data_IF_328078330636
#
_entry.id   IF_328078330636
#
_cell.length_a   1.000
_cell.length_b   1.000
_cell.length_c   1.000
_cell.angle_alpha   90.00
_cell.angle_beta   90.00
_cell.angle_gamma   90.00
#
_symmetry.space_group_name_H-M   'P 1'
#
loop_
_entity.id
_entity.type
_entity.pdbx_description
1 polymer ?
#
# COMPACT_ATOMS: atom_id res chain seq x y z
N UNK A 1 7.81 13.61 31.26
CA UNK A 1 7.44 12.28 30.42
C UNK A 1 6.60 12.86 29.74
N UNK A 2 6.82 12.65 28.35
CA UNK A 2 6.26 12.45 27.44
C UNK A 2 4.98 11.54 27.15
N UNK A 3 3.47 11.72 27.25
CA UNK A 3 2.61 11.11 27.12
C UNK A 3 3.11 9.83 25.97
N UNK A 4 2.73 8.74 25.91
CA UNK A 4 2.70 8.14 24.98
C UNK A 4 1.65 8.86 23.76
N UNK A 5 2.17 8.87 22.42
CA UNK A 5 1.89 9.28 21.43
C UNK A 5 0.17 8.77 21.48
N UNK A 6 -1.10 9.44 21.49
CA UNK A 6 -2.42 8.72 21.37
C UNK A 6 -2.58 8.03 20.07
N UNK A 7 -2.66 6.80 20.13
CA UNK A 7 -2.75 5.88 18.75
C UNK A 7 -4.13 5.67 18.67
N UNK A 8 -5.37 5.85 19.22
CA UNK A 8 -6.61 5.69 19.32
C UNK A 8 -7.04 6.19 18.25
N UNK A 9 -7.68 5.82 17.65
CA UNK A 9 -8.17 6.36 16.10
C UNK A 9 -9.69 7.37 16.15
N UNK A 10 -9.68 8.61 15.54
CA UNK A 10 -10.78 9.61 16.03
C UNK A 10 -11.26 10.03 14.95
N UNK A 11 -12.67 10.88 14.79
CA UNK A 11 -12.99 10.97 13.07
C UNK A 11 -12.06 11.77 12.49
N UNK A 12 -10.88 12.23 12.19
CA UNK A 12 -9.78 13.09 11.57
C UNK A 12 -8.83 12.02 11.58
N UNK A 13 -9.17 11.08 11.45
CA UNK A 13 -8.07 9.64 11.28
C UNK A 13 -8.90 8.54 9.96
N UNK A 14 -7.93 8.40 9.07
CA UNK A 14 -8.66 7.24 8.14
C UNK A 14 -7.41 6.02 7.91
N UNK A 15 -8.39 5.11 8.19
CA UNK A 15 -7.21 3.14 8.05
C UNK A 15 -7.17 3.58 5.88
N UNK A 16 -5.81 3.10 6.06
CA UNK A 16 -5.39 2.64 4.47
C UNK A 16 -5.05 1.63 4.36
N UNK A 17 -5.84 0.61 4.12
CA UNK A 17 -5.37 -0.86 3.87
C UNK A 17 -5.02 -1.16 2.49
N UNK A 18 -3.67 -1.49 2.37
CA UNK A 18 -2.88 -1.30 1.32
C UNK A 18 -2.86 -2.77 0.37
N UNK A 19 -3.63 -3.04 -0.75
CA UNK A 19 -3.72 -4.10 -1.34
C UNK A 19 -3.18 -5.58 -1.23
N UNK A 20 -4.17 -5.93 -0.05
CA UNK A 20 -4.79 -7.27 0.38
C UNK A 20 -5.40 -7.72 -0.66
N UNK A 21 -4.72 -8.48 -1.73
CA UNK A 21 -5.33 -8.82 -2.65
C UNK A 21 -4.57 -10.46 -2.82
N UNK A 22 -5.24 -11.34 -3.49
CA UNK A 22 -5.28 -13.09 -3.52
C UNK A 22 -3.44 -13.12 -3.92
N UNK A 23 -3.14 -11.95 -5.06
CA UNK A 23 -2.00 -12.00 -5.70
C UNK A 23 -0.73 -11.82 -4.93
N UNK A 24 -0.54 -11.17 -4.03
CA UNK A 24 0.25 -10.56 -2.74
C UNK A 24 0.16 -11.81 -1.48
N UNK A 25 -0.46 -12.52 -1.54
CA UNK A 25 -1.34 -13.48 -0.63
C UNK A 25 -0.96 -14.75 -1.15
N UNK A 26 0.37 -15.95 -0.32
CA UNK A 26 0.37 -17.41 -0.31
C UNK A 26 -0.26 -17.72 -1.50
N UNK A 27 0.19 -18.56 -2.73
CA UNK A 27 0.00 -19.10 -4.10
C UNK A 27 -0.29 -17.73 -5.06
N UNK A 28 -0.58 -17.16 -4.65
CA UNK A 28 -0.68 -16.01 -5.77
C UNK A 28 1.09 -15.32 -6.57
N UNK A 29 0.49 -15.12 -7.64
CA UNK A 29 1.94 -14.58 -8.82
C UNK A 29 3.20 -13.94 -8.07
N UNK A 30 2.67 -13.11 -7.33
CA UNK A 30 4.03 -11.64 -6.98
C UNK A 30 3.43 -11.82 -4.86
N UNK A 31 3.41 -13.19 -4.49
CA UNK A 31 3.75 -13.78 -2.97
C UNK A 31 4.27 -12.68 -1.77
N UNK A 32 3.57 -12.15 -1.26
CA UNK A 32 4.63 -11.78 0.10
C UNK A 32 4.31 -12.91 1.06
N UNK A 33 5.45 -12.73 1.49
CA UNK A 33 5.64 -14.34 2.67
C UNK A 33 5.04 -14.13 3.53
N UNK A 34 4.03 -14.62 3.93
CA UNK A 34 2.87 -14.78 5.27
C UNK A 34 1.99 -13.85 4.75
N UNK A 35 1.50 -13.13 3.77
CA UNK A 35 1.03 -11.99 3.29
C UNK A 35 -0.34 -12.00 3.73
N UNK A 36 -0.82 -13.18 4.09
CA UNK A 36 -2.23 -13.63 4.64
C UNK A 36 -2.25 -13.35 6.13
N UNK A 37 -1.12 -13.15 6.55
CA UNK A 37 -1.28 -12.80 8.29
C UNK A 37 -1.78 -11.95 8.44
N UNK A 38 -1.60 -10.58 7.44
CA UNK A 38 -1.91 -9.17 7.93
C UNK A 38 -3.14 -9.43 7.74
N UNK A 39 -4.61 -10.19 7.46
CA UNK A 39 -6.00 -10.37 7.44
C UNK A 39 -6.99 -10.05 8.35
N UNK A 40 -6.30 -11.28 9.64
CA UNK A 40 -7.24 -11.37 10.60
C UNK A 40 -6.77 -10.00 11.74
N UNK A 41 -5.48 -9.37 11.51
CA UNK A 41 -5.51 -7.94 11.98
C UNK A 41 -5.87 -7.40 12.06
N UNK A 42 -5.97 -7.11 10.84
CA UNK A 42 -6.80 -5.76 10.05
C UNK A 42 -7.95 -5.76 9.94
N UNK A 43 -8.87 -7.33 10.12
CA UNK A 43 -10.40 -7.29 10.72
C UNK A 43 -10.52 -7.07 11.67
N UNK A 44 -9.51 -7.04 12.78
CA UNK A 44 -9.34 -7.21 13.90
C UNK A 44 -9.61 -5.59 14.66
N UNK A 45 -8.56 -4.65 14.24
CA UNK A 45 -8.93 -2.98 14.11
C UNK A 45 -9.32 -2.19 13.46
N UNK A 46 -10.18 -2.51 11.84
CA UNK A 46 -10.64 -2.04 11.34
C UNK A 46 -11.65 -1.01 11.71
N UNK A 47 -12.35 -1.81 12.19
CA UNK A 47 -13.88 -1.46 13.22
C UNK A 47 -13.19 -0.12 14.08
N UNK A 48 -12.77 -0.41 14.24
CA UNK A 48 -12.19 1.61 15.39
C UNK A 48 -12.18 2.52 14.31
N UNK A 49 -11.91 2.54 12.99
CA UNK A 49 -11.63 3.64 12.40
C UNK A 49 -13.40 4.00 11.63
N UNK A 50 -13.62 5.25 11.61
CA UNK A 50 -14.73 5.47 10.99
C UNK A 50 -14.77 5.90 9.53
N UNK A 51 -13.38 6.08 8.89
CA UNK A 51 -13.19 6.43 7.54
C UNK A 51 -11.94 5.32 6.88
N UNK A 52 -12.46 4.13 6.51
CA UNK A 52 -11.55 3.22 5.85
C UNK A 52 -11.44 3.13 4.05
N UNK A 53 -10.25 3.13 3.62
CA UNK A 53 -10.21 3.23 2.19
C UNK A 53 -9.17 1.70 2.10
N UNK A 54 -9.61 1.16 1.13
CA UNK A 54 -9.05 -0.50 0.54
C UNK A 54 -8.63 0.22 -0.51
N UNK A 55 -7.18 0.15 -0.60
CA UNK A 55 -6.69 -0.29 -2.18
C UNK A 55 -6.57 -1.69 -2.89
N UNK A 56 -6.64 -1.19 -4.05
CA UNK A 56 -6.20 -3.03 -4.96
C UNK A 56 -5.16 -1.86 -6.25
N UNK A 57 -3.89 -2.66 -6.17
CA UNK A 57 -3.21 -2.91 -7.99
C UNK A 57 -4.14 -3.43 -9.00
N UNK A 58 -4.56 -2.66 -9.25
CA UNK A 58 -5.18 -2.93 -10.99
C UNK A 58 -4.87 -2.49 -12.55
N UNK A 59 -3.95 -3.66 -12.80
CA UNK A 59 -2.72 -3.45 -13.78
C UNK A 59 -3.79 -3.84 -15.02
N UNK A 60 -3.90 -3.03 -16.19
CA UNK A 60 -3.90 -3.75 -17.58
C UNK A 60 -3.00 -4.97 -18.17
N UNK A 61 -3.47 -5.99 -18.89
CA UNK A 61 -2.45 -6.96 -19.59
C UNK A 61 -1.46 -6.29 -20.38
N UNK A 62 -0.40 -6.41 -20.05
CA UNK A 62 0.69 -5.94 -20.22
C UNK A 62 1.14 -4.68 -20.10
N UNK A 63 0.66 -4.50 -18.92
CA UNK A 63 1.31 -3.14 -18.18
C UNK A 63 2.73 -3.02 -18.22
N UNK A 64 3.50 -1.86 -18.28
CA UNK A 64 5.31 -1.89 -18.47
C UNK A 64 5.88 -2.03 -17.42
N UNK A 65 5.49 -2.05 -15.88
CA UNK A 65 6.25 -2.75 -14.83
C UNK A 65 6.08 -4.21 -14.67
N UNK A 66 5.84 -5.42 -16.05
CA UNK A 66 5.79 -6.33 -16.34
C UNK A 66 6.85 -6.96 -16.89
N UNK A 67 7.73 -7.84 -16.44
CA UNK A 67 8.69 -8.58 -16.89
C UNK A 67 8.63 -8.97 -18.39
N UNK A 68 7.60 -9.48 -19.02
CA UNK A 68 6.60 -10.05 -20.27
C UNK A 68 6.15 -8.73 -20.97
N UNK A 69 6.39 -7.43 -20.49
CA UNK A 69 6.36 -6.33 -21.44
C UNK A 69 7.63 -6.01 -21.88
N UNK A 70 9.16 -7.04 -21.61
CA UNK A 70 10.37 -6.37 -22.01
C UNK A 70 11.02 -8.06 -21.98
N UNK A 71 11.12 -8.05 -23.73
CA UNK A 71 11.72 -8.68 -24.48
C UNK A 71 13.43 -8.83 -23.67
N UNK A 72 13.61 -10.46 -23.24
CA UNK A 72 14.58 -11.21 -22.87
C UNK A 72 14.67 -10.45 -20.92
N UNK A 73 13.58 -9.73 -20.45
CA UNK A 73 13.90 -9.43 -19.05
C UNK A 73 13.33 -10.34 -18.57
N UNK A 74 13.68 -10.30 -17.14
CA UNK A 74 13.18 -11.29 -15.98
C UNK A 74 12.24 -11.15 -14.81
N UNK A 75 11.42 -11.36 -14.23
CA UNK A 75 11.02 -10.71 -12.64
C UNK A 75 12.38 -10.13 -12.13
N UNK A 76 12.58 -9.28 -11.61
CA UNK A 76 12.90 -8.53 -10.03
C UNK A 76 14.05 -8.08 -11.23
N UNK A 77 14.51 -7.79 -12.67
CA UNK A 77 15.40 -7.18 -13.33
C UNK A 77 14.65 -5.20 -13.40
N UNK A 78 15.76 -4.63 -13.68
CA UNK A 78 15.22 -3.16 -13.13
C UNK A 78 15.84 -2.61 -14.87
N UNK A 79 14.98 -1.93 -15.25
CA UNK A 79 15.04 -1.22 -16.37
C UNK A 79 14.44 0.29 -16.26
N UNK A 80 15.08 1.38 -17.15
CA UNK A 80 14.53 2.68 -17.19
C UNK A 80 13.47 3.01 -18.34
N UNK A 81 12.71 3.40 -17.68
CA UNK A 81 11.15 3.99 -18.18
C UNK A 81 11.17 5.79 -18.30
N UNK A 82 10.35 6.23 -18.52
CA UNK A 82 10.40 7.81 -19.22
C UNK A 82 9.85 8.28 -17.58
N UNK A 83 9.70 7.33 -16.50
CA UNK A 83 9.30 8.30 -15.05
C UNK A 83 10.54 8.00 -13.95
N UNK A 84 11.88 6.83 -15.02
CA UNK A 84 12.83 6.85 -14.02
C UNK A 84 13.10 5.38 -13.80
N UNK A 85 13.78 4.58 -12.74
CA UNK A 85 13.83 3.15 -12.95
C UNK A 85 12.70 2.32 -12.43
N UNK A 86 12.75 1.26 -12.94
CA UNK A 86 11.60 0.71 -12.58
C UNK A 86 11.68 -1.28 -12.54
N UNK A 87 11.65 -1.57 -11.02
CA UNK A 87 11.91 -3.34 -11.32
C UNK A 87 10.69 -4.16 -12.08
N UNK A 88 11.26 -4.75 -12.82
CA UNK A 88 9.92 -5.39 -13.49
C UNK A 88 9.34 -6.65 -12.20
N UNK A 89 8.55 -6.61 -12.58
CA UNK A 89 7.66 -7.85 -11.83
C UNK A 89 6.95 -9.13 -12.58
N UNK A 90 7.24 -10.36 -12.32
CA UNK A 90 5.64 -10.77 -12.58
C UNK A 90 4.50 -9.85 -12.75
N UNK A 91 3.56 -10.90 -13.80
CA UNK A 91 2.57 -10.42 -14.13
C UNK A 91 1.90 -10.71 -12.70
N UNK A 92 0.92 -9.39 -12.29
CA UNK A 92 0.16 -9.29 -10.76
C UNK A 92 -1.17 -8.33 -10.91
N UNK A 93 -2.23 -8.80 -10.64
CA UNK A 93 -3.13 -8.22 -9.65
C UNK A 93 -3.92 -7.45 -11.36
N UNK A 94 -3.35 -8.30 -12.58
CA UNK A 94 -4.05 -8.34 -13.71
C UNK A 94 -5.59 -7.83 -13.78
N UNK A 95 -6.00 -6.41 -14.30
CA UNK A 95 -8.09 -6.11 -14.28
C UNK A 95 -8.41 -7.72 -14.52
N UNK A 96 -9.90 -7.37 -13.46
CA UNK A 96 -10.92 -8.62 -13.51
C UNK A 96 -10.21 -10.07 -13.63
N UNK A 97 -8.75 -9.88 -13.09
CA UNK A 97 -8.46 -11.68 -12.60
C UNK A 97 -8.92 -11.86 -11.01
N UNK A 98 -8.84 -13.27 -10.79
CA UNK A 98 -9.01 -13.42 -9.12
C UNK A 98 -7.70 -13.07 -8.61
N UNK A 99 -6.42 -12.86 -8.84
CA UNK A 99 -5.33 -12.26 -8.35
C UNK A 99 -5.17 -11.12 -8.01
N UNK A 100 -6.28 -10.02 -8.63
CA UNK A 100 -6.81 -8.64 -8.53
C UNK A 100 -7.36 -8.22 -7.59
N UNK A 101 -8.61 -9.35 -7.32
CA UNK A 101 -9.29 -9.88 -6.05
C UNK A 101 -8.78 -9.36 -4.65
N UNK A 102 -9.75 -8.57 -3.56
CA UNK A 102 -9.32 -8.04 -2.37
C UNK A 102 -9.54 -9.78 -1.61
N UNK A 103 -9.09 -10.08 -0.91
CA UNK A 103 -8.71 -11.80 -0.18
C UNK A 103 -9.76 -12.06 0.46
N UNK A 104 -10.30 -13.48 0.38
CA UNK A 104 -12.15 -13.83 0.39
C UNK A 104 -11.98 -13.28 1.93
N UNK A 105 -11.26 -13.46 2.89
CA UNK A 105 -10.92 -13.83 4.10
C UNK A 105 -10.88 -11.98 4.83
N UNK A 106 -10.52 -11.24 3.99
CA UNK A 106 -10.55 -9.74 4.55
C UNK A 106 -12.31 -9.28 4.72
N UNK A 107 -12.33 -8.41 5.96
CA UNK A 107 -13.85 -8.38 6.06
C UNK A 107 -13.78 -7.14 6.43
N UNK A 108 -14.12 -6.04 6.16
CA UNK A 108 -14.08 -4.46 6.04
C UNK A 108 -15.55 -3.87 5.54
N UNK A 109 -16.33 -4.41 5.89
CA UNK A 109 -17.90 -4.54 4.86
C UNK A 109 -18.30 -2.92 5.18
N UNK A 110 -17.29 -2.09 5.84
CA UNK A 110 -17.76 -0.27 6.32
C UNK A 110 -16.89 0.65 5.44
N UNK A 111 -15.70 0.14 4.41
CA UNK A 111 -14.83 0.89 3.87
C UNK A 111 -15.81 1.38 2.59
N UNK A 112 -15.40 3.10 3.07
CA UNK A 112 -15.96 4.19 1.95
C UNK A 112 -15.70 4.34 0.63
N UNK A 113 -14.34 3.66 0.52
CA UNK A 113 -13.80 3.68 -1.08
C UNK A 113 -12.84 2.76 -1.43
N UNK A 114 -12.80 1.64 -2.51
CA UNK A 114 -11.62 1.18 -3.06
C UNK A 114 -10.92 1.71 -4.05
N UNK A 115 -10.18 1.78 -3.75
CA UNK A 115 -9.12 2.99 -4.44
C UNK A 115 -8.03 1.81 -5.84
N UNK A 116 -8.06 1.67 -7.13
CA UNK A 116 -7.53 0.99 -7.74
C UNK A 116 -6.38 2.08 -8.60
N UNK A 117 -4.93 1.35 -8.11
CA UNK A 117 -4.16 2.13 -8.57
C UNK A 117 -3.50 1.18 -9.39
N UNK A 118 -2.11 1.68 -10.70
CA UNK A 118 -1.49 1.35 -11.15
C UNK A 118 -2.21 1.31 -12.65
N UNK A 119 -3.54 1.51 -13.12
CA UNK A 119 -4.51 1.25 -13.84
C UNK A 119 -4.23 1.91 -15.22
N UNK A 120 -2.99 2.77 -15.52
CA UNK A 120 -2.37 3.42 -16.40
C UNK A 120 -1.20 2.65 -17.26
N UNK A 121 -1.27 2.29 -17.99
CA UNK A 121 -0.32 0.72 -18.73
C UNK A 121 1.10 1.12 -18.88
N UNK A 122 1.33 2.60 -18.56
CA UNK A 122 2.80 2.95 -18.93
C UNK A 122 3.19 3.60 -18.27
N UNK A 123 2.30 3.34 -16.81
CA UNK A 123 3.08 3.88 -15.26
C UNK A 123 2.73 3.19 -14.40
N UNK A 124 3.79 3.28 -13.62
CA UNK A 124 3.18 2.39 -12.26
C UNK A 124 2.83 2.66 -11.10
N UNK A 125 2.56 2.15 -9.97
CA UNK A 125 1.93 2.89 -9.10
C UNK A 125 1.81 1.94 -7.80
N UNK A 126 3.33 2.84 -6.74
CA UNK A 126 2.95 2.40 -5.60
C UNK A 126 1.79 2.69 -4.28
N UNK A 127 2.58 3.73 -4.41
CA UNK A 127 1.63 5.08 -3.31
C UNK A 127 0.20 5.25 -3.69
N UNK A 128 -0.95 5.06 -3.24
CA UNK A 128 -1.93 5.41 -2.83
C UNK A 128 -2.25 6.35 -3.17
N UNK A 129 -1.25 7.55 -3.83
CA UNK A 129 -1.54 9.32 -3.68
C UNK A 129 -1.03 9.24 -4.79
N UNK A 130 -0.21 8.91 -5.19
CA UNK A 130 0.64 9.44 -6.41
C UNK A 130 1.33 8.31 -7.37
N UNK A 131 0.76 7.91 -8.47
CA UNK A 131 1.47 7.23 -9.80
C UNK A 131 3.60 7.27 -9.69
N UNK A 132 4.20 6.66 -10.09
CA UNK A 132 5.97 6.33 -10.47
C UNK A 132 6.15 7.51 -10.57
N UNK A 133 5.39 8.11 -12.03
CA UNK A 133 5.75 9.73 -12.57
C UNK A 133 5.65 10.76 -11.52
N UNK A 134 5.14 10.44 -10.36
CA UNK A 134 5.21 11.92 -9.80
C UNK A 134 4.30 12.92 -9.89
N UNK A 135 3.57 12.71 -10.68
CA UNK A 135 2.34 13.92 -11.02
C UNK A 135 0.99 13.40 -11.34
N UNK A 136 0.61 12.23 -11.84
CA UNK A 136 -0.62 11.50 -11.76
C UNK A 136 -0.92 11.38 -10.11
N UNK A 137 -2.14 12.53 -10.08
CA UNK A 137 -2.47 11.83 -8.62
C UNK A 137 -3.90 10.59 -8.81
N UNK A 138 -3.93 9.94 -7.72
CA UNK A 138 -4.98 8.65 -7.72
C UNK A 138 -6.09 9.41 -7.51
N UNK A 139 -6.32 10.73 -6.73
CA UNK A 139 -7.33 11.39 -6.49
C UNK A 139 -7.75 11.03 -4.89
N UNK A 140 -6.56 10.58 -3.97
CA UNK A 140 -7.09 9.91 -2.72
C UNK A 140 -6.92 10.99 -1.60
N UNK A 141 -5.87 12.29 -2.13
CA UNK A 141 -5.59 13.24 -1.49
C UNK A 141 -7.03 14.37 -1.19
N UNK A 142 -7.36 14.58 -2.30
CA UNK A 142 -8.62 15.29 -2.26
C UNK A 142 -9.92 14.50 -1.39
N UNK A 143 -9.77 13.16 -1.35
CA UNK A 143 -11.36 12.40 -0.53
C UNK A 143 -11.03 11.99 0.48
N UNK A 144 -9.80 12.25 0.96
CA UNK A 144 -9.15 12.82 2.48
C UNK A 144 -9.35 14.23 3.02
N UNK A 145 -9.24 15.06 2.23
CA UNK A 145 -9.42 16.47 2.45
C UNK A 145 -10.56 16.86 2.91
N UNK A 146 -11.47 16.53 2.13
CA UNK A 146 -12.98 16.42 1.99
C UNK A 146 -13.78 16.19 2.94
N UNK A 147 -12.87 15.26 3.53
CA UNK A 147 -13.36 14.64 4.79
C UNK A 147 -12.96 15.19 5.81
N UNK A 148 -11.68 16.26 5.85
CA UNK A 148 -11.34 16.85 6.82
C UNK A 148 -10.48 15.92 7.67
N UNK A 149 -9.60 14.60 7.01
CA UNK A 149 -8.99 13.57 7.55
C UNK A 149 -7.48 14.25 7.69
N UNK A 150 -6.28 14.22 9.17
CA UNK A 150 -5.54 15.14 8.95
C UNK A 150 -4.49 13.76 9.59
N UNK A 151 -4.78 12.60 9.45
CA UNK A 151 -3.89 11.73 10.07
C UNK A 151 -4.14 10.73 9.64
N UNK A 152 -3.31 9.32 8.50
CA UNK A 152 -3.47 8.21 8.23
C UNK A 152 -2.85 6.84 8.81
N UNK A 153 -3.41 5.95 9.19
CA UNK A 153 -2.98 4.57 9.58
C UNK A 153 -2.72 3.78 8.51
N UNK A 154 -1.58 3.37 8.02
CA UNK A 154 -1.32 2.71 6.64
C UNK A 154 -1.12 1.69 7.28
N UNK A 155 -2.08 -0.27 6.82
CA UNK A 155 -1.19 -0.86 6.70
C UNK A 155 -1.41 -2.01 5.30
N UNK A 156 -0.76 -3.16 5.90
CA UNK A 156 -1.40 -4.16 4.12
C UNK A 156 -0.08 -4.36 3.67
N UNK A 157 -0.08 -4.29 2.19
CA UNK A 157 1.42 -5.24 1.20
C UNK A 157 1.56 -4.40 0.42
N UNK A 158 3.21 -4.43 -0.46
CA UNK A 158 3.90 -4.87 0.45
C UNK A 158 4.60 -3.89 1.51
N UNK A 159 5.33 -4.41 2.85
CA UNK A 159 5.67 -2.93 3.50
C UNK A 159 6.95 -2.25 2.91
N UNK A 160 7.80 -2.48 2.00
CA UNK A 160 8.93 -1.94 1.61
C UNK A 160 8.48 -1.13 0.34
N UNK A 161 7.23 -1.66 -0.33
CA UNK A 161 6.81 -0.91 -1.61
C UNK A 161 5.85 -0.22 -1.36
N UNK A 162 4.64 -0.11 -1.59
CA UNK A 162 3.29 -0.09 -1.94
C UNK A 162 2.88 0.54 -0.41
N UNK A 163 2.79 0.09 1.03
CA UNK A 163 2.86 0.77 2.33
C UNK A 163 3.73 1.73 2.30
N UNK A 164 5.34 1.94 1.98
CA UNK A 164 6.44 2.66 2.38
C UNK A 164 5.60 4.10 1.75
N UNK A 165 5.63 3.99 0.20
CA UNK A 165 5.39 4.64 -0.70
C UNK A 165 4.39 5.51 -0.25
N UNK A 166 3.00 5.04 -0.03
CA UNK A 166 1.81 5.42 0.79
C UNK A 166 2.05 6.33 1.95
N UNK A 167 2.83 5.95 2.97
CA UNK A 167 3.24 6.50 3.67
C UNK A 167 4.00 8.05 3.86
N UNK A 168 5.07 7.79 3.23
CA UNK A 168 6.15 8.93 2.48
C UNK A 168 5.00 10.21 1.93
N UNK A 169 3.92 9.66 1.12
CA UNK A 169 3.72 10.53 0.00
C UNK A 169 2.28 11.29 1.19
N UNK A 170 1.47 10.75 2.05
CA UNK A 170 1.17 11.18 2.99
C UNK A 170 1.71 11.69 4.03
N UNK A 171 2.39 11.98 3.95
CA UNK A 171 3.83 12.92 4.99
C UNK A 171 4.27 14.07 4.35
N UNK A 172 4.67 14.01 2.95
CA UNK A 172 4.47 15.12 2.25
C UNK A 172 3.44 15.88 1.57
N UNK A 173 2.23 15.33 1.93
CA UNK A 173 1.01 16.39 1.20
C UNK A 173 0.52 16.84 2.56
N UNK A 174 0.87 16.39 3.90
CA UNK A 174 1.13 17.34 4.80
C UNK A 174 -0.04 16.41 5.93
N UNK A 175 -0.26 14.53 5.86
CA UNK A 175 -0.70 14.33 6.96
C UNK A 175 0.14 13.95 7.99
N UNK A 176 -0.27 13.35 8.96
CA UNK A 176 0.09 12.71 10.08
C UNK A 176 0.01 11.01 9.17
N UNK A 177 1.64 9.96 9.71
CA UNK A 177 1.09 9.08 9.20
C UNK A 177 1.60 7.87 9.85
N UNK A 178 0.99 7.30 10.26
CA UNK A 178 1.49 5.77 10.92
C UNK A 178 1.17 4.75 10.35
N UNK A 179 2.61 3.66 10.70
CA UNK A 179 2.43 2.45 9.68
C UNK A 179 2.23 1.51 11.00
N UNK A 180 1.51 0.43 10.63
CA UNK A 180 0.88 -0.37 11.30
C UNK A 180 1.74 -1.70 11.49
N UNK A 181 2.92 -1.55 11.89
CA UNK A 181 3.37 -2.63 11.59
C UNK A 181 3.57 -4.54 11.26
N UNK A 182 3.11 -4.81 12.62
CA UNK A 182 2.76 -6.05 12.63
C UNK A 182 1.50 -6.53 11.37
N UNK A 183 0.78 -5.70 11.35
CA UNK A 183 -0.56 -5.71 10.25
C UNK A 183 0.26 -5.24 8.99
N UNK A 184 1.56 -5.47 8.42
CA UNK A 184 2.46 -5.27 7.34
C UNK A 184 3.14 -6.42 7.19
N UNK A 185 3.45 -6.96 5.73
CA UNK A 185 4.74 -8.08 5.19
C UNK A 185 5.34 -7.28 3.70
N UNK A 186 6.36 -7.51 4.37
CA UNK A 186 7.14 -7.11 3.25
C UNK A 186 8.31 -8.44 2.14
N UNK A 187 8.20 -7.75 1.00
CA UNK A 187 9.21 -8.66 -0.04
C UNK A 187 10.64 -8.92 0.11
N UNK A 188 10.89 -7.77 0.92
CA UNK A 188 12.12 -7.70 1.03
C UNK A 188 13.57 -8.09 0.10
N UNK A 189 13.72 -7.61 -1.04
CA UNK A 189 14.52 -7.63 -1.54
C UNK A 189 15.67 -6.79 -1.68
N UNK A 190 16.83 -7.73 -1.63
CA UNK A 190 18.07 -7.04 -1.22
C UNK A 190 18.42 -5.65 0.28
N UNK A 191 17.25 -6.15 1.25
CA UNK A 191 17.54 -5.29 2.30
C UNK A 191 16.62 -4.05 2.06
N UNK A 192 15.72 -4.05 1.30
CA UNK A 192 14.51 -2.95 0.90
C UNK A 192 14.09 -2.86 2.11
N UNK A 193 13.48 -3.88 2.86
CA UNK A 193 12.79 -3.56 4.12
C UNK A 193 12.99 -2.83 5.53
N UNK A 194 14.31 -3.10 5.51
CA UNK A 194 15.06 -2.14 6.37
C UNK A 194 15.36 -0.22 6.02
N UNK A 195 15.71 -0.24 4.72
CA UNK A 195 15.75 0.99 3.65
C UNK A 195 14.52 1.90 3.84
N UNK A 196 13.32 0.90 3.86
CA UNK A 196 12.04 1.43 3.64
C UNK A 196 11.40 2.17 5.60
N UNK A 197 12.40 1.39 6.06
CA UNK A 197 12.06 1.56 7.63
C UNK A 197 12.62 3.03 7.96
N UNK A 198 14.35 3.04 7.42
CA UNK A 198 14.68 4.29 7.79
C UNK A 198 14.75 5.79 6.68
N UNK A 199 13.90 5.44 5.32
CA UNK A 199 13.30 6.46 4.69
C UNK A 199 12.00 6.81 5.16
N UNK A 200 10.96 6.13 5.93
CA UNK A 200 9.96 6.30 6.82
C UNK A 200 10.29 7.02 7.97
N UNK A 201 11.61 6.53 8.90
CA UNK A 201 11.21 7.19 10.03
C UNK A 201 11.99 8.76 9.77
N UNK A 202 13.08 9.06 8.75
CA UNK A 202 13.42 10.32 8.29
C UNK A 202 12.06 11.16 8.05
N UNK A 203 11.41 10.86 7.33
CA UNK A 203 9.83 11.49 6.78
C UNK A 203 9.04 11.63 7.92
N UNK A 204 9.59 10.90 9.28
CA UNK A 204 8.84 11.61 10.60
C UNK A 204 7.13 10.51 10.04
N UNK A 205 7.11 9.39 9.55
CA UNK A 205 6.24 8.49 9.84
C UNK A 205 6.56 7.34 10.96
N UNK A 206 5.28 7.63 11.88
CA UNK A 206 5.33 7.07 12.78
C UNK A 206 5.15 5.44 12.79
N UNK A 207 5.68 4.54 13.71
CA UNK A 207 5.63 3.00 13.89
C UNK A 207 4.80 2.40 15.27
N UNK A 208 3.83 1.73 14.76
CA UNK A 208 3.34 1.07 15.54
C UNK A 208 2.64 -0.12 15.51
N UNK A 209 2.18 -0.36 16.48
CA UNK A 209 1.56 -1.85 16.62
C UNK A 209 0.22 -2.07 16.45
N UNK A 210 -0.51 -3.28 16.14
CA UNK A 210 -2.34 -3.17 16.03
C UNK A 210 -2.54 -3.18 17.38
N UNK A 211 -1.81 -3.69 18.38
CA UNK A 211 -2.42 -3.40 20.12
C UNK A 211 -2.11 -1.71 20.49
N UNK A 212 -1.91 -0.71 19.44
CA UNK A 212 -1.36 0.36 20.34
C UNK A 212 -2.67 0.88 19.95
N UNK A 213 -3.96 0.45 18.53
CA UNK A 213 -5.02 1.10 18.71
C UNK A 213 -5.94 0.74 19.10
N UNK A 214 -5.87 -0.07 20.06
CA UNK A 214 -7.08 -0.71 20.76
C UNK A 214 -7.54 0.11 22.24
#
# INVERSE_FOLDING_TARGET
>A
MASAPQTKPGIRDALIVVDVQNDFCPGGRLAVQKGDEVVPLVNAFAGRFENVVLTQDWHPPGHRSFATSHPGSKPFDSVRLAYGEQVLWPDHCVQGSDGAALHKDLCVPHAQLVLRKGHHRDVDSYSAFLEADRKTRTGLEGYLEERGIKRVFVCGLATDFCVAWTALDARKLGFAALVVEDACRAIDMQGSLAAAWEKMKKAGVERIRSGDIF
#
